data_IF_061491311049
#
_entry.id   IF_061491311049
#
_cell.length_a   1.000
_cell.length_b   1.000
_cell.length_c   1.000
_cell.angle_alpha   90.00
_cell.angle_beta   90.00
_cell.angle_gamma   90.00
#
_symmetry.space_group_name_H-M   'P 1'
#
loop_
_entity.id
_entity.type
_entity.pdbx_description
1 polymer ?
#
# COMPACT_ATOMS: atom_id res chain seq x y z
N UNK A 1 13.57 -14.34 -21.16
CA UNK A 1 12.93 -13.22 -21.04
C UNK A 1 12.44 -12.72 -20.18
N UNK A 2 13.52 -11.80 -19.11
CA UNK A 2 12.81 -10.84 -18.13
C UNK A 2 12.50 -9.82 -17.77
N UNK A 3 10.90 -9.87 -17.72
CA UNK A 3 10.08 -8.96 -17.64
C UNK A 3 10.60 -8.02 -16.20
N UNK A 4 11.14 -6.99 -16.34
CA UNK A 4 10.96 -6.19 -14.69
C UNK A 4 9.70 -5.68 -14.63
N UNK A 5 9.10 -5.34 -13.45
CA UNK A 5 8.30 -4.72 -13.41
C UNK A 5 8.18 -4.52 -11.82
N UNK A 6 7.89 -2.89 -12.04
CA UNK A 6 8.07 -2.11 -10.80
C UNK A 6 6.49 -1.83 -10.26
N UNK A 7 6.20 -2.10 -8.60
CA UNK A 7 5.49 -1.19 -8.82
C UNK A 7 6.01 -1.20 -7.25
N UNK A 8 6.29 0.79 -6.62
CA UNK A 8 6.04 1.37 -5.45
C UNK A 8 4.69 1.65 -5.01
N UNK A 9 4.71 1.51 -3.49
CA UNK A 9 3.85 1.60 -2.39
C UNK A 9 3.83 3.02 -2.21
N UNK A 10 2.61 3.89 -2.22
CA UNK A 10 3.22 5.20 -1.78
C UNK A 10 2.29 5.22 -0.83
N UNK A 11 1.97 5.86 0.95
CA UNK A 11 1.05 5.84 1.66
C UNK A 11 1.67 6.47 2.82
N UNK A 12 0.85 6.93 3.25
CA UNK A 12 1.31 8.26 4.83
C UNK A 12 -0.27 7.91 5.31
N UNK A 13 -0.10 8.01 6.69
CA UNK A 13 -1.41 7.67 7.09
C UNK A 13 -1.95 9.01 8.01
N UNK A 14 -3.04 9.72 8.43
CA UNK A 14 -3.47 10.94 9.26
C UNK A 14 -3.32 10.22 10.70
N UNK A 15 -1.83 10.71 11.50
CA UNK A 15 -1.74 10.41 12.72
C UNK A 15 -2.97 11.45 13.95
N UNK A 16 -3.53 10.52 13.86
CA UNK A 16 -4.39 10.97 15.56
C UNK A 16 -3.38 12.28 16.48
N UNK A 17 -4.47 13.13 16.64
CA UNK A 17 -3.44 14.04 18.18
C UNK A 17 -3.87 13.30 19.07
N UNK A 18 -3.15 13.82 20.43
CA UNK A 18 -3.31 13.31 21.46
C UNK A 18 -4.52 13.83 22.15
N UNK A 19 -5.72 12.70 22.41
CA UNK A 19 -7.29 12.95 22.96
C UNK A 19 -7.48 11.92 23.79
N UNK A 20 -7.65 12.73 24.95
CA UNK A 20 -8.09 12.15 26.10
C UNK A 20 -9.55 11.89 26.24
N UNK A 21 -10.19 11.34 27.51
CA UNK A 21 -11.45 10.77 27.69
C UNK A 21 -12.11 12.36 27.80
N UNK A 22 -11.42 12.93 28.15
CA UNK A 22 -12.53 14.72 28.56
C UNK A 22 -12.36 15.43 27.56
N UNK A 23 -11.55 15.32 26.42
CA UNK A 23 -11.63 16.05 24.90
C UNK A 23 -13.27 15.50 24.52
N UNK A 24 -13.70 16.54 23.98
CA UNK A 24 -14.96 16.68 23.32
C UNK A 24 -15.22 17.11 21.94
N UNK A 25 -13.79 17.82 21.18
CA UNK A 25 -13.47 18.44 20.15
C UNK A 25 -13.69 17.33 18.71
N UNK A 26 -14.46 17.55 17.57
CA UNK A 26 -14.23 16.53 16.41
C UNK A 26 -12.86 16.44 15.81
N UNK A 27 -12.28 17.28 15.91
CA UNK A 27 -10.87 17.46 15.19
C UNK A 27 -10.10 16.36 15.81
N UNK A 28 -9.57 15.25 15.12
CA UNK A 28 -8.97 13.99 15.60
C UNK A 28 -7.78 13.70 15.24
N UNK A 29 -7.60 14.34 14.01
CA UNK A 29 -6.11 14.66 13.49
C UNK A 29 -4.87 15.33 13.80
N UNK A 30 -3.75 15.07 13.90
CA UNK A 30 -2.45 16.48 14.20
C UNK A 30 -2.29 16.67 12.98
N UNK A 31 -3.18 18.14 12.95
CA UNK A 31 -2.54 18.80 11.49
C UNK A 31 -1.18 19.50 11.81
N UNK A 32 -0.79 19.56 12.53
CA UNK A 32 0.95 19.82 12.41
C UNK A 32 1.95 18.69 11.80
N UNK A 33 1.64 17.75 13.01
CA UNK A 33 2.65 16.78 12.91
C UNK A 33 2.59 15.84 11.37
N UNK A 34 0.94 15.75 11.32
CA UNK A 34 0.75 15.56 9.37
C UNK A 34 1.42 16.10 8.17
N UNK A 35 1.09 17.14 8.27
CA UNK A 35 1.78 18.31 7.31
C UNK A 35 3.64 18.21 7.60
N UNK A 36 3.86 18.34 8.75
CA UNK A 36 5.20 18.34 8.98
C UNK A 36 6.06 17.38 7.90
N UNK A 37 5.31 15.86 8.77
CA UNK A 37 5.95 14.72 8.15
C UNK A 37 5.97 14.35 6.32
N UNK A 38 4.76 14.73 6.26
CA UNK A 38 4.29 14.92 4.93
C UNK A 38 4.90 15.70 3.89
N UNK A 39 5.35 17.27 4.60
CA UNK A 39 6.61 17.71 3.81
C UNK A 39 8.03 17.32 3.75
N UNK A 40 8.35 16.82 4.36
CA UNK A 40 9.75 15.85 5.01
C UNK A 40 9.77 15.10 4.34
N UNK A 41 8.78 13.91 3.87
CA UNK A 41 9.27 12.87 2.89
C UNK A 41 9.00 13.17 1.95
N UNK A 42 7.92 14.47 1.31
CA UNK A 42 7.77 14.82 0.20
C UNK A 42 9.82 15.24 -0.33
N UNK A 43 10.45 15.91 0.62
CA UNK A 43 11.46 16.56 -0.03
C UNK A 43 12.24 15.58 -0.16
N UNK A 44 12.41 14.53 0.40
CA UNK A 44 13.50 13.64 0.81
C UNK A 44 13.28 12.48 -0.01
N UNK A 45 11.78 11.89 -0.46
CA UNK A 45 11.52 10.65 -1.50
C UNK A 45 10.85 11.15 -2.29
N UNK A 46 9.24 11.98 -1.96
CA UNK A 46 8.69 11.45 -3.27
C UNK A 46 9.08 12.60 -4.64
N UNK A 47 9.89 14.00 -3.89
CA UNK A 47 10.11 14.73 -5.58
C UNK A 47 11.57 14.63 -6.16
N UNK A 48 12.42 13.94 -5.63
CA UNK A 48 13.79 13.88 -5.90
C UNK A 48 13.70 11.96 -6.80
N UNK A 49 13.01 11.19 -6.40
CA UNK A 49 12.54 9.92 -6.84
C UNK A 49 11.95 10.06 -8.01
N UNK A 50 10.39 10.90 -8.17
CA UNK A 50 9.90 11.37 -8.81
C UNK A 50 10.59 12.21 -10.61
N UNK A 51 11.93 12.90 -10.16
CA UNK A 51 12.62 13.36 -10.48
C UNK A 51 13.38 12.42 -11.66
N UNK A 52 14.08 11.96 -10.88
CA UNK A 52 15.61 10.74 -11.53
C UNK A 52 14.40 9.83 -12.21
N UNK A 53 13.13 9.18 -11.46
CA UNK A 53 12.58 8.17 -12.76
C UNK A 53 12.22 8.83 -13.84
N UNK A 54 11.18 10.29 -13.81
CA UNK A 54 10.77 10.78 -14.92
C UNK A 54 11.95 11.03 -16.31
N UNK A 55 13.51 11.57 -15.52
CA UNK A 55 14.71 11.78 -16.11
C UNK A 55 15.07 10.27 -16.84
N UNK A 56 14.46 9.15 -15.94
CA UNK A 56 15.92 7.94 -16.74
C UNK A 56 14.55 7.19 -17.40
N UNK A 57 13.07 7.68 -17.61
CA UNK A 57 12.21 6.90 -18.69
C UNK A 57 12.17 8.07 -19.94
N UNK A 58 12.81 9.29 -19.68
CA UNK A 58 12.49 10.24 -21.05
C UNK A 58 14.44 9.66 -21.52
N UNK A 59 15.67 9.62 -20.98
CA UNK A 59 16.67 8.92 -21.35
C UNK A 59 16.71 7.64 -22.00
N UNK A 60 15.55 6.94 -21.84
CA UNK A 60 15.50 5.28 -22.23
C UNK A 60 13.97 5.34 -23.20
N UNK A 61 13.85 6.66 -23.72
CA UNK A 61 12.88 6.47 -24.79
C UNK A 61 11.71 6.04 -24.50
N UNK A 62 11.03 5.92 -23.29
CA UNK A 62 9.94 4.96 -22.64
C UNK A 62 9.76 3.64 -22.59
N UNK A 63 11.57 3.24 -23.30
CA UNK A 63 11.64 1.61 -22.20
C UNK A 63 11.53 1.11 -21.22
N UNK A 64 11.96 2.18 -20.22
CA UNK A 64 11.77 2.29 -19.07
C UNK A 64 10.35 2.26 -18.14
N UNK A 65 9.53 1.45 -17.83
CA UNK A 65 8.55 1.13 -17.06
C UNK A 65 8.15 1.29 -16.01
N UNK A 66 7.33 2.00 -14.98
CA UNK A 66 7.16 1.94 -13.94
C UNK A 66 5.67 2.13 -13.13
N UNK A 67 5.46 1.62 -12.21
CA UNK A 67 3.57 1.79 -11.53
C UNK A 67 3.80 1.90 -10.30
N UNK A 68 2.71 2.90 -9.42
CA UNK A 68 2.33 2.90 -8.50
C UNK A 68 1.03 2.37 -7.77
N UNK A 69 1.32 2.09 -6.59
CA UNK A 69 -0.03 2.37 -5.56
C UNK A 69 0.04 3.63 -4.94
N UNK A 70 -1.15 4.20 -5.32
CA UNK A 70 -1.24 5.44 -4.29
C UNK A 70 -2.38 5.74 -3.45
N UNK A 71 -2.17 5.42 -2.23
CA UNK A 71 -3.54 5.28 -1.43
C UNK A 71 -4.57 6.91 -1.85
N UNK A 72 -5.44 6.86 -1.32
CA UNK A 72 -6.62 8.05 -1.98
C UNK A 72 -6.02 9.39 -0.41
N UNK A 73 -5.79 8.52 0.80
CA UNK A 73 -5.38 9.01 1.77
C UNK A 73 -4.19 10.21 1.70
N UNK A 74 -3.16 9.35 1.01
CA UNK A 74 -1.48 10.22 0.88
C UNK A 74 -2.52 11.33 -0.59
N UNK A 75 -2.84 10.96 -1.55
CA UNK A 75 -3.44 12.00 -2.30
C UNK A 75 -4.51 13.44 -0.91
N UNK A 76 -4.65 12.94 -0.59
CA UNK A 76 -5.59 14.03 -0.07
C UNK A 76 -4.31 14.72 1.54
N UNK A 77 -3.60 14.59 1.68
CA UNK A 77 -2.20 14.79 2.32
C UNK A 77 -1.57 15.92 1.24
N UNK A 78 -1.21 15.00 0.00
CA UNK A 78 -0.32 15.92 -0.86
C UNK A 78 -1.03 17.08 -1.73
N UNK A 79 -2.37 17.08 -1.92
CA UNK A 79 -3.38 18.10 -2.05
C UNK A 79 -3.50 19.40 -0.55
N UNK A 80 -3.09 18.75 0.33
CA UNK A 80 -3.14 19.88 1.36
C UNK A 80 -1.79 20.38 2.03
N UNK A 81 -0.99 19.64 1.93
CA UNK A 81 0.18 19.92 2.77
C UNK A 81 1.65 20.02 1.18
N UNK A 82 1.65 19.47 0.19
CA UNK A 82 2.75 19.46 -0.70
C UNK A 82 2.58 19.31 -2.22
N UNK A 83 1.59 20.38 -2.58
CA UNK A 83 0.86 20.07 -3.60
C UNK A 83 1.37 19.70 -5.27
N UNK A 84 3.06 20.09 -4.86
CA UNK A 84 3.78 20.06 -5.84
C UNK A 84 4.37 18.61 -6.17
N UNK A 85 4.43 17.69 -5.30
CA UNK A 85 4.20 16.32 -5.23
C UNK A 85 3.31 15.94 -6.47
N UNK A 86 2.00 16.17 -6.44
CA UNK A 86 0.88 15.84 -7.49
C UNK A 86 1.09 16.11 -8.63
N UNK A 87 1.93 17.50 -8.68
CA UNK A 87 2.40 18.04 -10.29
C UNK A 87 3.61 16.62 -10.91
N UNK A 88 4.17 16.48 -9.79
CA UNK A 88 5.34 14.91 -10.31
C UNK A 88 4.56 14.27 -10.71
N UNK A 89 3.62 13.68 -9.72
CA UNK A 89 3.16 12.26 -10.81
C UNK A 89 2.07 12.75 -11.48
N UNK A 90 1.63 13.98 -12.24
CA UNK A 90 1.04 14.12 -13.31
C UNK A 90 2.26 13.96 -14.04
N UNK A 91 3.08 14.70 -14.40
CA UNK A 91 4.38 14.69 -15.04
C UNK A 91 5.04 13.11 -15.59
N UNK A 92 4.73 12.37 -14.54
CA UNK A 92 5.14 10.82 -14.34
C UNK A 92 4.13 10.19 -15.74
N UNK A 93 2.45 10.78 -15.21
CA UNK A 93 1.88 9.82 -15.71
C UNK A 93 1.14 10.31 -16.98
N UNK A 94 1.96 11.32 -17.94
CA UNK A 94 1.92 11.84 -18.96
C UNK A 94 2.92 11.27 -19.52
N UNK A 95 3.87 10.78 -19.23
CA UNK A 95 5.02 9.67 -20.01
C UNK A 95 4.47 8.41 -20.84
N UNK A 96 3.18 8.40 -20.74
CA UNK A 96 2.96 7.23 -20.48
C UNK A 96 3.60 6.02 -20.22
N UNK A 97 4.63 5.73 -19.84
CA UNK A 97 5.55 4.80 -19.22
C UNK A 97 4.80 4.25 -17.64
N UNK A 98 3.70 4.96 -16.89
CA UNK A 98 3.59 4.77 -15.96
C UNK A 98 1.91 4.26 -15.45
N UNK A 99 1.85 3.17 -14.96
CA UNK A 99 0.47 2.57 -14.49
C UNK A 99 0.11 2.86 -12.95
N UNK A 100 -0.97 3.40 -12.88
CA UNK A 100 -1.88 3.78 -11.38
C UNK A 100 -2.42 2.42 -11.23
N UNK A 101 -1.92 1.14 -10.44
CA UNK A 101 -2.62 0.41 -9.44
C UNK A 101 -3.45 0.69 -8.61
N UNK A 102 -4.53 -0.05 -8.65
CA UNK A 102 -6.00 -0.11 -7.43
C UNK A 102 -5.56 -0.62 -6.02
N UNK A 103 -6.59 0.01 -5.28
CA UNK A 103 -5.78 -0.20 -3.56
C UNK A 103 -7.05 -0.13 -2.81
N UNK A 104 -7.42 0.32 -1.71
CA UNK A 104 -8.48 0.35 -0.88
C UNK A 104 -8.09 2.15 -0.62
N UNK A 105 -9.01 2.90 -0.81
CA UNK A 105 -8.55 4.44 -0.59
C UNK A 105 -8.33 4.67 0.48
N UNK A 106 -8.45 3.88 1.65
CA UNK A 106 -7.37 4.23 3.03
C UNK A 106 -6.79 3.66 3.51
N UNK A 107 -5.97 2.70 2.73
CA UNK A 107 -5.22 1.77 3.37
C UNK A 107 -5.28 1.05 4.53
N UNK A 108 -6.82 0.49 4.04
CA UNK A 108 -7.72 -0.08 5.41
C UNK A 108 -7.74 -1.90 5.32
N UNK A 109 -7.99 -2.31 6.44
CA UNK A 109 -8.25 -3.32 6.73
C UNK A 109 -9.63 -4.69 6.49
N UNK A 110 -10.35 -3.64 5.89
CA UNK A 110 -11.90 -3.80 5.65
C UNK A 110 -11.93 -5.01 4.94
N UNK A 111 -11.12 -5.47 4.01
CA UNK A 111 -11.57 -6.97 3.61
C UNK A 111 -11.92 -8.03 4.70
N UNK A 112 -11.30 -7.96 5.33
CA UNK A 112 -11.21 -8.43 6.61
C UNK A 112 -13.06 -9.15 7.63
N UNK A 113 -13.24 -7.56 7.31
CA UNK A 113 -14.62 -7.49 8.84
C UNK A 113 -15.51 -7.04 7.91
N UNK A 114 -15.56 -6.08 5.99
CA UNK A 114 -17.19 -5.49 5.81
C UNK A 114 -16.49 -5.47 4.30
N UNK A 115 -17.48 -6.63 3.67
CA UNK A 115 -17.07 -6.83 2.31
C UNK A 115 -17.52 -5.02 1.65
N UNK A 116 -18.53 -4.68 2.13
CA UNK A 116 -19.51 -3.62 1.94
C UNK A 116 -18.47 -2.40 1.33
N UNK A 117 -18.05 -2.44 2.79
CA UNK A 117 -17.12 -1.39 2.89
C UNK A 117 -15.82 -1.23 2.05
N UNK A 118 -15.58 -2.65 2.04
CA UNK A 118 -13.74 -2.84 1.11
C UNK A 118 -13.97 -2.67 -0.31
N UNK A 119 -15.45 -3.04 -0.94
CA UNK A 119 -15.87 -2.65 -2.19
C UNK A 119 -16.31 -1.28 -2.78
N UNK A 120 -16.80 -0.52 -1.95
CA UNK A 120 -17.04 0.94 -1.68
C UNK A 120 -15.64 2.18 -1.31
N UNK A 121 -14.61 1.40 -1.39
CA UNK A 121 -13.29 1.69 -0.49
C UNK A 121 -12.46 1.66 -2.13
N UNK A 122 -12.30 0.49 -2.68
CA UNK A 122 -12.30 0.81 -4.07
C UNK A 122 -12.32 0.90 -5.29
N UNK A 123 -13.73 0.83 -5.20
CA UNK A 123 -14.42 2.07 -6.14
C UNK A 123 -14.17 3.65 -6.20
N UNK A 124 -14.55 3.82 -4.84
CA UNK A 124 -13.75 5.55 -4.28
C UNK A 124 -12.21 5.73 -4.80
N UNK A 125 -11.28 4.69 -4.63
CA UNK A 125 -10.06 4.66 -5.17
C UNK A 125 -9.87 4.84 -6.78
N UNK A 126 -10.54 3.84 -7.57
CA UNK A 126 -10.73 3.89 -8.82
C UNK A 126 -11.16 5.17 -9.28
N UNK A 127 -11.84 5.70 -8.95
CA UNK A 127 -12.42 6.85 -9.42
C UNK A 127 -11.49 7.94 -9.65
N UNK A 128 -10.86 8.05 -7.90
CA UNK A 128 -9.80 9.38 -7.83
C UNK A 128 -9.05 9.05 -8.63
N UNK A 129 -8.42 7.68 -9.38
CA UNK A 129 -7.09 7.65 -10.24
C UNK A 129 -7.64 8.08 -11.21
N UNK A 130 -8.97 7.92 -12.03
CA UNK A 130 -9.59 7.86 -13.22
C UNK A 130 -9.42 9.52 -12.89
N UNK A 131 -10.13 10.43 -12.54
CA UNK A 131 -10.45 11.97 -12.32
C UNK A 131 -8.90 12.16 -12.47
N UNK A 132 -8.05 11.97 -11.65
CA UNK A 132 -6.19 12.52 -11.32
C UNK A 132 -5.74 12.66 -12.90
N UNK A 133 -5.60 11.21 -13.05
CA UNK A 133 -4.53 10.68 -13.96
C UNK A 133 -5.24 10.45 -15.44
N UNK A 134 -6.10 10.17 -15.39
CA UNK A 134 -7.36 9.50 -16.51
C UNK A 134 -7.08 7.87 -17.00
N UNK A 135 -6.84 7.20 -16.20
CA UNK A 135 -6.60 5.71 -16.13
C UNK A 135 -7.62 4.72 -15.23
N UNK A 136 -8.03 4.30 -15.72
CA UNK A 136 -8.39 3.10 -14.90
C UNK A 136 -7.96 2.12 -14.70
N UNK A 137 -7.48 1.74 -13.49
CA UNK A 137 -6.59 0.33 -12.99
C UNK A 137 -7.51 -0.67 -13.09
N UNK A 138 -6.52 -1.46 -13.68
CA UNK A 138 -6.48 -2.90 -14.15
C UNK A 138 -5.96 -4.11 -13.34
N UNK A 139 -5.17 -3.62 -12.48
CA UNK A 139 -4.67 -4.32 -11.67
C UNK A 139 -4.89 -4.01 -10.04
N UNK A 140 -4.59 -4.57 -9.45
CA UNK A 140 -5.50 -4.56 -7.71
C UNK A 140 -4.13 -5.12 -7.04
N UNK A 141 -3.95 -4.47 -6.07
CA UNK A 141 -3.42 -4.86 -4.74
C UNK A 141 -3.91 -4.74 -3.57
N UNK A 142 -3.77 -5.88 -2.51
CA UNK A 142 -4.62 -5.29 -1.60
C UNK A 142 -3.65 -4.90 0.11
N UNK A 143 -4.33 -4.25 0.64
CA UNK A 143 -3.37 -3.65 2.09
C UNK A 143 -2.48 -4.71 2.31
N UNK A 144 -1.08 -4.64 2.40
CA UNK A 144 0.01 -4.93 2.93
C UNK A 144 0.05 -5.57 2.59
N UNK A 145 -0.25 -6.33 1.10
CA UNK A 145 -0.45 -7.66 0.52
C UNK A 145 -1.43 -8.45 1.03
N UNK A 146 -2.25 -8.14 1.83
CA UNK A 146 -3.02 -9.08 2.09
C UNK A 146 -3.55 -10.03 1.04
N UNK A 147 -3.58 -11.71 1.44
CA UNK A 147 -4.10 -11.88 0.43
C UNK A 147 -4.74 -13.43 1.32
N UNK A 148 -5.70 -13.97 0.24
CA UNK A 148 -6.25 -15.39 0.12
C UNK A 148 -6.98 -15.89 -0.85
N UNK A 149 -7.15 -16.95 -1.46
CA UNK A 149 -7.70 -17.19 -2.15
C UNK A 149 -9.22 -16.75 -2.24
N UNK A 150 -10.06 -16.10 -1.37
CA UNK A 150 -11.46 -15.49 -0.94
C UNK A 150 -11.37 -14.37 -1.22
N UNK A 151 -10.01 -13.81 -1.17
CA UNK A 151 -10.08 -12.48 -1.85
C UNK A 151 -9.83 -12.20 -3.86
N UNK A 152 -9.05 -13.42 -3.62
CA UNK A 152 -8.98 -13.17 -5.57
C UNK A 152 -10.29 -13.49 -5.52
N UNK A 153 -11.24 -14.45 -5.65
CA UNK A 153 -12.20 -14.56 -6.00
C UNK A 153 -13.29 -13.61 -5.62
N UNK A 154 -13.34 -12.48 -4.62
CA UNK A 154 -14.04 -11.51 -4.26
C UNK A 154 -13.49 -10.39 -5.40
N UNK A 155 -12.48 -9.97 -5.48
CA UNK A 155 -11.52 -9.36 -6.69
C UNK A 155 -11.95 -9.74 -8.16
N UNK A 156 -12.16 -10.83 -8.54
CA UNK A 156 -12.71 -11.27 -9.40
C UNK A 156 -14.06 -10.99 -9.70
N UNK A 157 -14.92 -11.32 -8.99
CA UNK A 157 -16.36 -10.84 -8.62
C UNK A 157 -16.91 -9.33 -9.08
N UNK A 158 -15.75 -8.33 -8.85
CA UNK A 158 -15.74 -6.71 -9.40
C UNK A 158 -15.98 -6.62 -10.93
N UNK A 159 -15.26 -7.92 -11.60
CA UNK A 159 -15.32 -8.06 -13.10
C UNK A 159 -14.42 -6.71 -13.82
N UNK A 160 -13.50 -6.20 -13.56
CA UNK A 160 -12.88 -4.99 -13.86
C UNK A 160 -11.16 -4.98 -13.47
N UNK A 161 -10.46 -6.42 -13.09
CA UNK A 161 -9.00 -6.59 -12.56
C UNK A 161 -9.00 -7.83 -13.44
N UNK A 162 -7.76 -7.24 -13.92
CA UNK A 162 -7.33 -8.74 -14.79
C UNK A 162 -6.25 -9.22 -14.43
N UNK A 163 -5.58 -8.59 -12.88
CA UNK A 163 -4.52 -9.24 -12.20
C UNK A 163 -4.90 -8.76 -10.92
N UNK A 164 -4.35 -9.85 -9.90
CA UNK A 164 -4.14 -9.11 -8.51
C UNK A 164 -2.45 -9.48 -7.92
N UNK A 165 -2.19 -8.83 -6.90
CA UNK A 165 -1.06 -8.55 -6.30
C UNK A 165 -0.83 -9.01 -5.40
N UNK A 166 0.20 -10.50 -4.86
CA UNK A 166 0.54 -10.41 -3.32
C UNK A 166 2.30 -11.04 -3.19
N UNK A 167 2.12 -11.36 -2.32
CA UNK A 167 3.46 -11.79 -1.58
C UNK A 167 3.95 -13.02 -2.08
N UNK A 168 5.35 -13.00 -2.97
CA UNK A 168 5.90 -14.91 -3.11
C UNK A 168 6.31 -15.50 -2.11
N UNK A 169 5.68 -15.45 -0.92
CA UNK A 169 6.65 -16.35 0.37
C UNK A 169 6.46 -17.76 -0.04
N UNK A 170 7.72 -18.62 0.36
CA UNK A 170 8.25 -19.83 0.35
C UNK A 170 7.42 -21.06 0.22
N UNK A 171 6.37 -20.71 1.56
CA UNK A 171 5.76 -21.53 2.03
C UNK A 171 4.13 -22.18 1.51
N UNK A 172 4.16 -20.30 -0.01
CA UNK A 172 2.81 -20.61 -0.41
C UNK A 172 3.53 -21.01 -1.84
N UNK A 173 4.44 -21.10 -2.44
CA UNK A 173 5.29 -21.27 -3.69
C UNK A 173 5.44 -22.58 -4.01
N UNK A 174 5.80 -23.62 -2.45
CA UNK A 174 6.14 -25.30 -2.97
C UNK A 174 7.25 -25.11 -3.89
N UNK A 175 7.01 -26.06 -5.40
CA UNK A 175 8.18 -26.25 -6.32
C UNK A 175 8.06 -24.97 -7.55
N UNK A 176 7.37 -24.20 -7.36
CA UNK A 176 7.16 -22.80 -7.52
C UNK A 176 8.12 -21.88 -7.70
N UNK A 177 8.23 -20.89 -8.33
CA UNK A 177 8.87 -19.33 -7.98
C UNK A 177 8.18 -18.21 -8.19
N UNK A 178 8.61 -16.90 -7.51
CA UNK A 178 7.64 -15.86 -8.08
C UNK A 178 7.78 -15.19 -9.52
N UNK A 179 8.69 -15.48 -10.21
CA UNK A 179 9.23 -15.08 -11.78
C UNK A 179 7.90 -15.08 -12.78
N UNK A 180 7.08 -16.19 -12.04
CA UNK A 180 5.96 -16.28 -13.57
C UNK A 180 4.50 -16.06 -12.81
N UNK A 181 3.86 -15.61 -14.22
CA UNK A 181 1.97 -15.33 -14.05
C UNK A 181 1.17 -16.88 -13.68
N UNK A 182 0.87 -16.41 -12.24
CA UNK A 182 -0.25 -17.56 -11.62
C UNK A 182 -1.72 -16.82 -12.08
N UNK A 183 -2.67 -18.29 -11.53
CA UNK A 183 -3.96 -17.85 -11.48
C UNK A 183 -4.22 -17.93 -9.91
N UNK A 184 -5.49 -17.70 -9.08
CA UNK A 184 -5.62 -18.47 -8.03
C UNK A 184 -6.53 -19.40 -8.61
N UNK A 185 -7.41 -20.18 -7.57
CA UNK A 185 -7.77 -21.24 -7.52
C UNK A 185 -8.92 -20.62 -7.62
N UNK A 186 -10.57 -21.38 -8.44
CA UNK A 186 -11.52 -20.64 -8.25
C UNK A 186 -11.80 -19.56 -9.77
N UNK A 187 -11.21 -18.60 -9.54
CA UNK A 187 -10.90 -17.82 -10.45
C UNK A 187 -10.90 -18.37 -12.17
N UNK A 188 -11.28 -17.50 -12.87
CA UNK A 188 -11.12 -17.97 -14.70
C UNK A 188 -10.38 -17.35 -15.01
N UNK A 189 -10.23 -15.86 -14.77
CA UNK A 189 -9.99 -14.74 -15.75
C UNK A 189 -8.71 -14.09 -15.00
N UNK A 190 -9.02 -14.04 -13.56
CA UNK A 190 -8.13 -13.04 -12.67
C UNK A 190 -6.64 -14.07 -12.32
N UNK A 191 -5.44 -12.89 -13.12
CA UNK A 191 -4.32 -13.57 -13.06
C UNK A 191 -3.34 -12.83 -11.66
N UNK A 192 -2.84 -14.05 -11.29
CA UNK A 192 -2.23 -13.55 -10.22
C UNK A 192 -0.31 -12.85 -10.34
N UNK A 193 0.53 -12.21 -10.24
CA UNK A 193 1.51 -11.24 -9.63
C UNK A 193 1.86 -11.39 -8.27
N UNK A 194 3.62 -12.53 -8.32
CA UNK A 194 3.83 -12.61 -6.99
C UNK A 194 5.26 -11.87 -6.33
N UNK A 195 5.24 -11.38 -5.73
CA UNK A 195 6.61 -10.02 -5.43
C UNK A 195 7.63 -10.82 -5.42
N UNK A 196 8.61 -10.94 -6.04
CA UNK A 196 10.07 -11.56 -5.78
C UNK A 196 10.84 -11.06 -4.33
N UNK A 197 10.36 -11.36 -3.33
CA UNK A 197 10.68 -10.75 -2.01
C UNK A 197 12.26 -10.83 -2.09
N UNK A 198 12.81 -11.75 -1.99
CA UNK A 198 14.25 -11.56 -2.16
C UNK A 198 14.70 -10.57 -3.17
N UNK A 199 15.04 -10.23 -3.79
CA UNK A 199 15.26 -9.44 -4.71
C UNK A 199 14.23 -7.60 -4.30
N UNK A 200 13.18 -7.84 -4.27
CA UNK A 200 12.21 -6.39 -3.61
C UNK A 200 13.71 -6.15 -2.32
N UNK A 201 13.42 -7.20 -1.30
CA UNK A 201 13.60 -6.29 0.26
C UNK A 201 15.30 -6.54 0.05
N UNK A 202 16.18 -6.84 -1.44
CA UNK A 202 17.54 -6.62 -1.39
C UNK A 202 17.30 -5.17 -1.66
N UNK A 203 16.89 -4.39 -2.38
CA UNK A 203 16.80 -2.93 -2.70
C UNK A 203 16.12 -2.38 -1.65
N UNK A 204 14.99 -2.69 -0.42
CA UNK A 204 14.12 -2.07 0.57
C UNK A 204 15.45 -2.19 1.58
N UNK A 205 15.32 -3.40 1.74
CA UNK A 205 16.15 -3.37 3.45
C UNK A 205 17.44 -3.57 3.18
N UNK A 206 18.15 -4.18 1.91
CA UNK A 206 19.77 -5.00 2.69
C UNK A 206 20.41 -4.00 1.96
N UNK A 207 20.18 -2.84 0.88
CA UNK A 207 20.79 -1.95 0.03
C UNK A 207 21.66 -1.47 0.93
N UNK A 208 21.67 -0.68 2.11
CA UNK A 208 22.85 0.26 2.94
C UNK A 208 23.64 -0.66 4.10
N UNK A 209 23.28 -2.54 4.12
CA UNK A 209 23.53 -3.17 5.33
C UNK A 209 24.61 -3.46 4.61
N UNK A 210 26.18 -2.92 4.95
CA UNK A 210 27.62 -3.14 5.55
C UNK A 210 27.85 -4.91 5.58
N UNK A 211 26.86 -5.74 6.44
CA UNK A 211 26.67 -6.51 7.16
C UNK A 211 26.31 -7.94 6.19
N UNK A 212 25.41 -7.59 5.03
CA UNK A 212 24.84 -8.59 4.36
C UNK A 212 26.53 -9.17 3.55
N UNK A 213 26.73 -10.21 3.27
CA UNK A 213 27.46 -10.76 2.38
C UNK A 213 27.59 -10.31 0.81
N UNK A 214 26.65 -9.49 0.29
CA UNK A 214 26.38 -9.15 -0.90
C UNK A 214 26.56 -7.91 -1.05
N UNK A 215 26.85 -7.09 0.27
CA UNK A 215 26.96 -5.61 0.09
C UNK A 215 28.27 -5.36 -0.77
N UNK A 216 28.66 -4.01 -1.41
CA UNK A 216 27.64 -3.08 -1.76
C UNK A 216 26.45 -3.90 -3.14
N UNK A 217 25.70 -3.32 -3.09
CA UNK A 217 24.49 -3.70 -3.92
C UNK A 217 25.04 -2.34 -5.17
N UNK A 218 25.50 -3.47 -6.43
CA UNK A 218 25.60 -2.29 -7.68
C UNK A 218 24.77 -2.72 -8.41
N UNK A 219 24.25 -1.83 -9.81
CA UNK A 219 23.44 -1.89 -10.39
C UNK A 219 24.12 -2.96 -11.76
N UNK A 220 25.30 -3.56 -11.94
CA UNK A 220 25.50 -4.43 -12.81
C UNK A 220 25.15 -5.77 -11.74
N UNK A 221 25.28 -6.18 -10.81
CA UNK A 221 25.41 -7.37 -9.70
C UNK A 221 23.40 -7.62 -9.66
N UNK A 222 22.77 -6.40 -9.44
CA UNK A 222 21.34 -6.62 -9.58
C UNK A 222 20.73 -7.16 -10.97
N UNK A 223 21.49 -6.53 -12.05
CA UNK A 223 20.81 -6.81 -13.45
C UNK A 223 21.52 -8.14 -13.54
N UNK A 224 23.00 -8.66 -12.97
CA UNK A 224 23.34 -10.10 -13.48
C UNK A 224 22.27 -11.09 -12.67
N UNK A 225 22.08 -10.56 -11.81
CA UNK A 225 21.24 -11.60 -11.01
C UNK A 225 19.21 -12.00 -12.03
N UNK A 226 19.01 -10.47 -12.02
CA UNK A 226 18.09 -10.61 -12.79
C UNK A 226 17.93 -11.21 -14.36
N UNK A 227 19.43 -11.41 -14.85
CA UNK A 227 19.61 -11.96 -16.13
C UNK A 227 19.48 -13.46 -16.07
N UNK A 228 19.62 -14.11 -14.66
CA UNK A 228 20.11 -15.33 -14.07
C UNK A 228 18.43 -16.26 -14.24
N UNK A 229 17.06 -15.04 -14.14
CA UNK A 229 16.16 -15.85 -14.30
C UNK A 229 16.13 -15.82 -15.74
N UNK A 230 16.73 -15.50 -16.33
CA UNK A 230 15.79 -16.11 -18.27
C UNK A 230 16.13 -17.48 -18.17
N UNK A 231 15.04 -18.44 -18.91
CA UNK A 231 14.76 -19.48 -19.10
C UNK A 231 14.66 -20.30 -17.95
N UNK A 232 14.05 -19.64 -16.49
CA UNK A 232 13.68 -19.95 -15.91
C UNK A 232 12.51 -19.21 -14.96
N UNK A 233 12.05 -18.34 -15.56
CA UNK A 233 11.43 -17.01 -15.20
C UNK A 233 10.79 -16.36 -16.55
N UNK A 234 9.14 -15.71 -15.91
CA UNK A 234 9.20 -14.53 -17.75
C UNK A 234 9.07 -13.26 -16.84
N UNK A 235 9.00 -12.50 -15.69
CA UNK A 235 8.73 -11.50 -15.04
C UNK A 235 9.58 -11.81 -13.82
N UNK A 236 10.23 -10.29 -12.82
CA UNK A 236 10.93 -9.97 -12.07
C UNK A 236 9.88 -9.21 -11.43
N UNK A 237 9.20 -9.64 -10.44
CA UNK A 237 7.91 -8.22 -9.64
C UNK A 237 8.25 -7.76 -8.45
N UNK A 238 9.49 -6.56 -8.88
CA UNK A 238 10.32 -5.93 -7.79
C UNK A 238 9.40 -4.36 -7.09
N UNK A 239 8.54 -5.46 -6.11
CA UNK A 239 7.39 -4.47 -5.14
C UNK A 239 7.72 -4.27 -3.84
N UNK A 240 7.86 -2.85 -3.71
CA UNK A 240 8.33 -2.06 -2.59
C UNK A 240 7.41 -0.79 -2.28
N UNK A 241 7.98 -0.19 -0.97
CA UNK A 241 7.50 1.24 -0.35
C UNK A 241 8.31 2.24 -1.30
N UNK A 242 7.36 3.01 -1.66
CA UNK A 242 8.35 4.02 -2.29
C UNK A 242 9.14 4.82 -1.46
N UNK A 243 8.67 4.79 -0.17
CA UNK A 243 9.62 5.70 0.61
C UNK A 243 10.69 4.95 1.07
N UNK A 244 11.21 3.55 0.26
CA UNK A 244 12.32 2.66 -0.14
C UNK A 244 13.64 3.93 -0.31
N UNK A 245 13.08 4.86 -1.38
CA UNK A 245 13.96 5.60 -1.92
C UNK A 245 14.06 7.31 -1.31
N UNK A 246 15.37 7.44 -0.40
CA UNK A 246 15.16 8.68 0.37
C UNK A 246 15.17 8.59 2.15
N UNK A 247 14.32 7.95 2.59
CA UNK A 247 13.91 7.86 3.68
C UNK A 247 14.02 6.52 4.53
N UNK A 248 14.10 5.44 3.51
CA UNK A 248 14.79 4.04 4.32
C UNK A 248 15.75 3.94 3.89
N UNK A 249 15.90 4.28 2.79
CA UNK A 249 17.40 4.10 2.35
C UNK A 249 17.69 5.58 1.95
N UNK A 250 18.85 6.13 2.59
CA UNK A 250 19.30 7.51 2.45
C UNK A 250 19.85 8.16 1.19
N UNK A 251 20.34 9.21 1.08
CA UNK A 251 20.56 9.79 -0.54
C UNK A 251 22.12 9.06 -0.52
N UNK A 252 22.83 9.27 0.92
CA UNK A 252 24.23 9.24 0.87
C UNK A 252 24.72 7.79 0.95
N UNK A 253 23.32 6.48 1.00
CA UNK A 253 23.83 5.43 0.66
C UNK A 253 23.94 5.62 -0.80
N UNK A 254 23.64 5.90 -1.60
CA UNK A 254 23.50 5.67 -3.18
C UNK A 254 22.62 5.36 -3.85
N UNK A 255 21.61 5.15 -2.92
CA UNK A 255 20.38 4.43 -3.42
C UNK A 255 19.80 4.96 -4.89
N UNK A 256 19.81 6.47 -5.27
CA UNK A 256 19.67 7.27 -6.27
C UNK A 256 20.14 7.11 -7.82
N UNK A 257 21.57 7.04 -7.14
CA UNK A 257 22.87 6.59 -8.16
C UNK A 257 22.08 4.90 -9.00
N UNK A 258 21.76 4.34 -8.12
CA UNK A 258 21.85 2.89 -8.26
C UNK A 258 20.68 2.75 -9.30
N UNK A 259 19.40 3.52 -9.02
CA UNK A 259 18.60 3.63 -9.45
C UNK A 259 18.22 4.02 -10.64
N UNK A 260 19.44 5.33 -10.63
CA UNK A 260 19.28 5.82 -12.41
C UNK A 260 20.39 4.82 -13.34
N UNK A 261 21.23 3.96 -12.56
CA UNK A 261 22.08 3.14 -13.09
C UNK A 261 21.15 1.76 -14.05
N UNK A 262 20.30 1.34 -13.01
CA UNK A 262 19.85 -0.08 -13.26
C UNK A 262 19.21 0.02 -14.72
N UNK A 263 18.49 0.70 -15.20
CA UNK A 263 17.78 0.20 -16.00
C UNK A 263 18.93 0.21 -17.47
N UNK A 264 19.61 0.90 -16.98
CA UNK A 264 20.83 0.70 -18.65
C UNK A 264 21.79 -0.58 -18.57
N UNK A 265 21.92 -1.05 -17.37
CA UNK A 265 22.37 -2.33 -16.83
C UNK A 265 21.49 -3.49 -17.32
N UNK A 266 20.04 -3.48 -17.06
CA UNK A 266 19.02 -4.60 -16.83
C UNK A 266 18.85 -4.63 -18.87
N UNK A 267 19.22 -3.77 -19.10
CA UNK A 267 18.77 -3.33 -21.09
C UNK A 267 19.94 -3.76 -21.94
N UNK A 268 21.32 -3.95 -21.24
CA UNK A 268 22.79 -4.37 -22.04
C UNK A 268 21.75 -5.94 -22.42
N UNK A 269 21.36 -6.48 -21.79
CA UNK A 269 20.85 -7.74 -21.84
C UNK A 269 19.29 -7.83 -23.32
N UNK A 270 19.61 -8.48 -24.47
CA UNK A 270 18.93 -8.04 -25.21
C UNK A 270 17.32 -9.12 -25.22
N UNK A 271 17.67 -9.74 -24.53
CA UNK A 271 15.79 -10.42 -23.60
C UNK A 271 15.20 -10.13 -22.49
N UNK A 272 16.06 -8.81 -22.33
CA UNK A 272 15.51 -8.11 -21.14
C UNK A 272 14.43 -6.51 -21.43
N UNK A 273 13.12 -6.46 -20.62
CA UNK A 273 12.65 -5.28 -21.00
C UNK A 273 11.94 -4.47 -18.92
N UNK A 274 11.26 -3.31 -19.39
CA UNK A 274 10.70 -3.02 -18.40
C UNK A 274 9.31 -2.78 -18.82
N UNK A 275 8.00 -3.63 -18.10
CA UNK A 275 6.97 -3.54 -17.87
C UNK A 275 6.08 -3.37 -17.30
N UNK A 276 5.02 -2.67 -17.51
CA UNK A 276 3.70 -2.61 -15.96
C UNK A 276 3.07 -4.10 -15.92
N UNK A 277 2.60 -4.01 -14.39
CA UNK A 277 1.81 -5.10 -14.32
C UNK A 277 0.92 -5.35 -15.35
N UNK A 278 -0.30 -4.84 -15.70
CA UNK A 278 -0.61 -4.97 -17.19
C UNK A 278 -0.03 -5.44 -18.03
N UNK A 279 0.83 -4.85 -18.48
CA UNK A 279 1.42 -4.95 -19.62
C UNK A 279 2.10 -6.56 -19.20
N UNK A 280 2.49 -6.97 -18.31
CA UNK A 280 2.96 -8.21 -17.96
C UNK A 280 2.12 -9.62 -18.19
N UNK A 281 0.66 -9.37 -17.71
CA UNK A 281 -0.37 -9.78 -17.73
C UNK A 281 -1.38 -9.99 -18.85
N UNK A 282 -0.66 -9.00 -19.82
CA UNK A 282 -1.33 -9.13 -21.60
C UNK A 282 -0.38 -9.85 -22.08
N UNK A 283 1.04 -9.96 -21.72
CA UNK A 283 1.99 -10.64 -22.50
C UNK A 283 1.77 -11.96 -22.10
N UNK A 284 2.38 -12.74 -20.67
CA UNK A 284 2.21 -14.05 -20.65
C UNK A 284 0.94 -14.83 -19.28
N UNK A 285 0.38 -15.47 -20.38
CA UNK A 285 -0.44 -16.82 -19.56
C UNK A 285 0.13 -17.33 -18.09
N UNK A 286 -0.86 -17.35 -17.60
CA UNK A 286 -0.60 -18.14 -16.15
C UNK A 286 -0.18 -19.52 -16.36
N UNK A 287 1.10 -19.94 -16.26
CA UNK A 287 1.47 -21.47 -16.12
C UNK A 287 1.24 -22.42 -14.90
N UNK A 288 0.58 -22.00 -13.98
CA UNK A 288 0.11 -22.51 -13.24
C UNK A 288 -1.20 -21.96 -12.26
N UNK A 289 -1.58 -22.51 -11.12
CA UNK A 289 -2.04 -22.08 -9.98
C UNK A 289 -1.58 -22.51 -8.68
N UNK A 290 -1.90 -20.78 -7.99
CA UNK A 290 -1.15 -21.30 -6.67
C UNK A 290 -2.14 -20.82 -5.69
N UNK A 291 -2.06 -21.93 -4.58
CA UNK A 291 -2.92 -22.12 -4.23
C UNK A 291 -3.25 -21.62 -2.56
N UNK A 292 -3.86 -20.80 -1.61
CA UNK A 292 -3.73 -19.45 -0.64
C UNK A 292 -4.51 -19.67 -0.06
N UNK A 293 -5.23 -20.81 0.84
CA UNK A 293 -6.10 -21.07 1.89
C UNK A 293 -6.41 -20.06 3.16
N UNK A 294 -5.37 -19.85 3.76
CA UNK A 294 -4.75 -19.16 4.70
C UNK A 294 -4.63 -17.63 4.38
N UNK A 295 -4.85 -16.70 5.10
CA UNK A 295 -4.24 -15.37 4.83
C UNK A 295 -3.10 -15.30 5.29
N UNK A 296 -2.39 -14.42 4.11
CA UNK A 296 -0.85 -13.83 3.85
C UNK A 296 -1.04 -12.89 4.13
N UNK A 297 0.69 -11.80 4.15
CA UNK A 297 0.79 -10.51 3.83
C UNK A 297 2.63 -10.57 3.71
N UNK A 298 2.72 -9.46 3.23
CA UNK A 298 4.40 -8.97 3.26
C UNK A 298 4.89 -8.60 4.35
N UNK A 299 4.22 -8.73 5.52
CA UNK A 299 4.67 -7.99 6.86
C UNK A 299 5.55 -9.08 7.47
N UNK A 300 6.39 -8.41 8.42
CA UNK A 300 6.97 -8.90 9.37
C UNK A 300 7.79 -10.59 8.80
N UNK A 301 8.59 -11.17 9.25
CA UNK A 301 9.61 -12.33 9.41
C UNK A 301 7.86 -13.62 8.78
N UNK A 302 7.26 -13.35 9.84
CA UNK A 302 5.80 -14.62 9.78
C UNK A 302 4.89 -14.40 8.41
N UNK A 303 5.14 -13.17 7.76
CA UNK A 303 4.09 -13.36 6.09
C UNK A 303 2.55 -13.57 6.45
N UNK A 304 2.14 -12.99 7.80
CA UNK A 304 0.97 -13.35 8.14
C UNK A 304 -0.09 -12.09 8.87
N UNK A 305 -1.28 -12.26 9.38
CA UNK A 305 -1.74 -10.99 9.85
C UNK A 305 -1.21 -10.51 11.50
N UNK A 306 -0.07 -11.24 11.93
CA UNK A 306 -0.10 -10.56 13.55
C UNK A 306 0.83 -9.10 13.79
N UNK A 307 1.30 -9.01 12.06
CA UNK A 307 1.59 -7.10 12.84
C UNK A 307 0.37 -6.21 13.10
N UNK A 308 -0.53 -6.32 13.02
CA UNK A 308 -1.99 -6.02 13.12
C UNK A 308 -3.49 -6.64 13.82
N UNK A 309 -2.87 -8.19 13.69
CA UNK A 309 -3.79 -8.48 15.10
C UNK A 309 -3.40 -9.85 16.00
N UNK A 310 -1.99 -9.71 16.27
CA UNK A 310 -1.24 -10.04 17.34
C UNK A 310 -1.66 -10.10 18.76
N UNK A 311 -2.39 -9.47 18.78
CA UNK A 311 -2.93 -8.90 20.31
C UNK A 311 -4.36 -8.37 20.35
N UNK A 312 -5.04 -8.45 21.96
CA UNK A 312 -6.17 -8.49 21.90
C UNK A 312 -6.76 -6.76 22.13
N UNK A 313 -5.28 -6.26 22.12
CA UNK A 313 -6.28 -4.53 22.08
C UNK A 313 -6.03 -4.30 20.50
N UNK A 314 -4.96 -4.47 19.45
CA UNK A 314 -5.47 -4.47 17.92
C UNK A 314 -6.87 -5.43 17.59
N UNK A 315 -7.02 -7.09 18.29
CA UNK A 315 -8.40 -7.43 18.07
C UNK A 315 -9.59 -6.51 18.58
N UNK A 316 -9.61 -5.86 19.68
CA UNK A 316 -10.74 -4.96 19.96
C UNK A 316 -11.03 -3.88 19.25
N UNK A 317 -9.45 -2.90 19.12
CA UNK A 317 -9.90 -2.00 18.04
C UNK A 317 -10.43 -1.53 16.72
N UNK A 318 -10.11 -3.17 16.40
CA UNK A 318 -10.68 -3.80 14.87
C UNK A 318 -12.25 -4.06 14.86
N UNK A 319 -12.25 -4.93 15.80
CA UNK A 319 -13.78 -5.22 16.19
C UNK A 319 -15.09 -3.80 16.81
N UNK A 320 -14.61 -3.16 17.40
CA UNK A 320 -15.08 -2.10 17.67
C UNK A 320 -15.60 -1.12 16.49
N UNK A 321 -14.49 -1.14 15.88
CA UNK A 321 -13.98 0.33 14.38
C UNK A 321 -15.18 -0.18 13.58
N UNK A 322 -15.51 -1.35 13.17
CA UNK A 322 -16.06 -1.90 12.39
C UNK A 322 -17.55 -2.78 12.86
N UNK A 323 -17.53 -2.97 14.13
CA UNK A 323 -18.90 -2.74 14.47
C UNK A 323 -19.98 -1.83 14.45
N UNK A 324 -19.25 -0.39 14.73
CA UNK A 324 -19.85 0.86 14.33
C UNK A 324 -20.11 1.07 12.75
N UNK A 325 -19.82 0.29 11.77
CA UNK A 325 -20.37 0.87 10.46
C UNK A 325 -21.55 1.22 10.11
N UNK A 326 -22.81 0.14 10.44
CA UNK A 326 -24.34 0.42 10.65
C UNK A 326 -24.45 2.09 11.33
N UNK A 327 -23.94 1.92 12.33
CA UNK A 327 -24.54 3.48 13.21
C UNK A 327 -24.00 4.79 12.53
N UNK A 328 -23.16 4.64 11.73
CA UNK A 328 -22.02 6.00 11.71
C UNK A 328 -22.90 6.12 10.08
N UNK A 329 -22.96 5.01 9.12
CA UNK A 329 -23.74 4.89 7.82
C UNK A 329 -25.25 5.52 7.55
N UNK A 330 -25.94 5.45 8.85
CA UNK A 330 -27.23 5.93 9.45
C UNK A 330 -27.15 6.95 9.48
N UNK A 331 -26.18 8.08 9.84
CA UNK A 331 -26.10 9.76 9.84
C UNK A 331 -26.39 10.30 8.62
N UNK A 332 -25.77 9.62 7.63
CA UNK A 332 -25.53 10.36 6.29
C UNK A 332 -24.75 11.75 5.89
N UNK A 333 -23.88 11.62 7.37
CA UNK A 333 -23.00 12.59 7.50
C UNK A 333 -21.60 12.39 6.80
N UNK A 334 -20.97 13.17 5.55
CA UNK A 334 -19.97 12.86 4.94
C UNK A 334 -18.50 13.45 5.92
N UNK A 335 -18.41 13.97 6.59
CA UNK A 335 -17.42 14.47 7.45
C UNK A 335 -17.41 13.44 8.56
N UNK A 336 -18.22 13.11 9.23
CA UNK A 336 -18.03 11.89 10.58
C UNK A 336 -17.60 10.56 9.56
N UNK A 337 -18.11 9.99 8.64
CA UNK A 337 -18.12 9.07 7.53
C UNK A 337 -16.74 9.03 7.40
N UNK A 338 -16.49 10.53 6.81
CA UNK A 338 -14.82 10.38 6.14
C UNK A 338 -13.69 10.43 7.51
N UNK A 339 -13.85 10.74 8.55
CA UNK A 339 -13.10 10.58 9.67
C UNK A 339 -12.77 8.92 10.15
N UNK A 340 -14.71 8.50 10.12
CA UNK A 340 -14.20 6.71 10.66
C UNK A 340 -13.30 5.90 9.80
N UNK A 341 -13.52 6.57 8.43
CA UNK A 341 -12.90 5.36 6.99
C UNK A 341 -11.44 6.37 7.43
N UNK A 342 -10.84 7.17 7.80
CA UNK A 342 -9.58 7.72 7.91
C UNK A 342 -9.28 6.53 9.16
N UNK A 343 -10.03 6.36 10.58
CA UNK A 343 -9.49 5.25 11.70
C UNK A 343 -9.59 4.09 10.98
N UNK A 344 -10.05 3.20 9.84
CA UNK A 344 -9.64 2.27 9.47
C UNK A 344 -8.07 2.22 8.56
N UNK A 345 -7.70 3.03 8.93
CA UNK A 345 -6.22 3.05 8.09
C UNK A 345 -4.87 1.87 8.71
N UNK A 346 -4.73 0.91 8.13
CA UNK A 346 -4.08 -0.28 8.97
C UNK A 346 -2.69 0.34 9.81
N UNK A 347 -2.39 1.26 9.57
CA UNK A 347 -1.40 1.79 10.54
C UNK A 347 -1.46 2.33 12.08
N UNK A 348 -2.74 2.35 12.44
CA UNK A 348 -3.11 2.73 13.73
C UNK A 348 -3.55 1.16 14.37
N UNK A 349 -3.44 0.39 13.67
CA UNK A 349 -3.62 -1.18 14.31
C UNK A 349 -1.89 -1.64 14.65
N UNK A 350 -1.15 -1.32 13.40
CA UNK A 350 0.16 -1.74 13.09
C UNK A 350 0.88 -0.89 14.74
N UNK A 351 0.74 0.39 15.07
CA UNK A 351 0.94 0.84 16.50
C UNK A 351 0.82 0.61 17.39
N UNK A 352 -0.30 -0.36 17.31
CA UNK A 352 -0.60 -1.13 18.68
C UNK A 352 0.07 -2.72 18.94
N UNK A 353 0.54 -3.29 17.61
CA UNK A 353 1.43 -4.08 17.89
C UNK A 353 2.33 -4.38 18.98
N UNK A 354 2.46 -5.34 19.89
CA UNK A 354 3.66 -5.29 20.79
C UNK A 354 4.74 -6.70 20.50
N UNK A 355 5.22 -6.66 19.28
CA UNK A 355 5.86 -8.00 18.81
C UNK A 355 7.29 -6.89 19.03
N UNK A 356 8.07 -7.48 19.82
CA UNK A 356 9.45 -6.92 19.97
C UNK A 356 10.34 -7.99 20.00
N UNK A 357 11.82 -7.84 19.59
CA UNK A 357 12.97 -8.71 19.82
C UNK A 357 13.32 -9.27 18.38
N UNK A 358 12.92 -8.73 17.23
CA UNK A 358 14.18 -9.36 16.17
C UNK A 358 13.41 -8.33 15.24
N UNK A 359 12.18 -7.50 14.78
CA UNK A 359 11.67 -6.99 13.47
C UNK A 359 11.39 -5.51 14.22
N UNK A 360 11.48 -5.58 15.32
CA UNK A 360 11.10 -3.93 16.63
C UNK A 360 11.88 -3.06 15.99
N UNK A 361 12.89 -2.74 15.30
CA UNK A 361 13.49 -1.65 14.58
C UNK A 361 12.71 -0.64 13.79
N UNK A 362 11.67 -0.93 13.05
CA UNK A 362 11.09 -0.70 12.18
C UNK A 362 9.24 -0.14 12.72
N UNK A 363 8.78 -1.48 13.20
CA UNK A 363 7.81 -1.13 14.75
C UNK A 363 7.91 0.26 15.32
N UNK A 364 9.25 0.83 16.03
CA UNK A 364 9.85 1.85 16.87
C UNK A 364 9.56 2.68 15.86
N UNK A 365 10.50 2.83 14.81
CA UNK A 365 11.09 4.40 13.86
C UNK A 365 9.46 4.93 13.18
N UNK A 366 8.47 4.14 13.21
CA UNK A 366 7.24 4.85 12.39
C UNK A 366 6.06 5.06 13.76
N UNK A 367 6.20 4.61 14.82
CA UNK A 367 4.91 4.88 15.51
C UNK A 367 5.27 6.12 16.36
N UNK A 368 4.23 6.93 16.63
CA UNK A 368 4.56 7.88 16.81
C UNK A 368 3.92 8.14 18.65
N UNK A 369 3.94 7.02 18.96
CA UNK A 369 3.51 6.59 20.51
C UNK A 369 4.55 6.55 21.25
N UNK A 370 4.57 6.54 22.28
CA UNK A 370 5.88 5.88 23.33
C UNK A 370 5.70 4.25 23.41
N UNK A 371 4.27 3.98 23.56
CA UNK A 371 4.05 2.38 23.70
C UNK A 371 2.71 1.97 22.72
N UNK A 372 2.64 0.70 22.72
CA UNK A 372 1.42 0.60 21.93
C UNK A 372 0.10 0.54 22.93
N UNK A 373 0.32 0.83 24.00
CA UNK A 373 -0.59 0.88 25.39
C UNK A 373 -1.29 2.48 24.96
N UNK A 374 -0.31 3.30 24.53
CA UNK A 374 -1.08 4.78 24.83
C UNK A 374 -1.08 4.69 23.40
N UNK A 375 -0.96 4.43 22.10
CA UNK A 375 -2.02 4.16 21.04
C UNK A 375 -3.08 3.62 20.77
N UNK A 376 -3.35 2.74 21.58
CA UNK A 376 -5.20 2.38 21.54
C UNK A 376 -5.17 2.96 22.37
N UNK A 377 -5.28 3.46 23.58
CA UNK A 377 -6.18 4.21 24.58
C UNK A 377 -6.31 5.59 23.93
N UNK A 378 -5.56 5.99 22.74
CA UNK A 378 -5.82 7.32 22.16
C UNK A 378 -7.00 7.31 21.34
N UNK A 379 -6.67 5.49 20.39
CA UNK A 379 -7.79 5.40 19.47
C UNK A 379 -8.82 5.25 19.73
N UNK A 380 -9.06 4.50 21.14
CA UNK A 380 -10.37 4.26 22.10
C UNK A 380 -10.91 5.35 22.20
N UNK A 381 -10.28 6.13 22.87
CA UNK A 381 -10.90 7.70 23.15
C UNK A 381 -11.70 8.59 21.27
N UNK A 382 -10.91 8.31 20.80
CA UNK A 382 -10.93 8.98 19.53
C UNK A 382 -12.55 8.07 18.89
N UNK A 383 -12.39 6.94 18.78
CA UNK A 383 -13.58 6.42 18.82
C UNK A 383 -14.87 6.59 19.28
N UNK A 384 -14.89 6.38 20.66
CA UNK A 384 -15.97 6.62 21.56
C UNK A 384 -16.31 8.49 21.10
N UNK A 385 -15.62 9.09 21.29
CA UNK A 385 -15.85 10.58 20.99
C UNK A 385 -16.33 10.83 19.14
N UNK A 386 -16.09 10.00 18.19
CA UNK A 386 -16.38 10.12 17.42
C UNK A 386 -18.42 8.98 17.38
N UNK A 387 -18.29 7.99 18.07
CA UNK A 387 -19.45 7.28 18.36
C UNK A 387 -20.51 8.59 19.35
N UNK A 388 -20.36 8.95 19.88
CA UNK A 388 -21.03 9.73 20.71
C UNK A 388 -21.81 10.91 19.68
N UNK A 389 -20.68 11.39 18.82
CA UNK A 389 -21.21 12.31 18.07
C UNK A 389 -22.59 11.92 16.85
N UNK A 390 -22.22 10.72 16.17
CA UNK A 390 -23.34 9.83 15.78
C UNK A 390 -24.46 9.59 16.47
N UNK A 391 -24.73 9.00 17.42
CA UNK A 391 -25.62 9.34 18.33
C UNK A 391 -26.12 10.07 18.70
N UNK A 392 -25.63 11.16 18.86
CA UNK A 392 -26.57 12.95 19.28
C UNK A 392 -27.07 13.39 17.97
N UNK A 393 -26.49 13.31 16.79
CA UNK A 393 -26.94 13.18 15.51
C UNK A 393 -28.32 13.02 15.34
N UNK A 394 -28.28 11.43 15.51
CA UNK A 394 -29.61 10.98 15.53
C UNK A 394 -30.43 11.12 16.30
N UNK A 395 -30.07 11.24 17.46
CA UNK A 395 -31.52 12.07 18.52
C UNK A 395 -31.83 13.09 18.35
N UNK A 396 -30.85 14.05 17.68
CA UNK A 396 -31.45 15.29 17.29
C UNK A 396 -32.51 15.48 16.02
N UNK A 397 -32.03 14.38 15.36
CA UNK A 397 -33.21 14.25 13.92
C UNK A 397 -34.77 13.42 14.44
N UNK A 398 -34.40 12.92 15.24
CA UNK A 398 -35.48 12.15 16.40
C UNK A 398 -36.58 12.81 16.61
N UNK A 399 -36.30 13.39 17.41
CA UNK A 399 -36.52 15.26 17.54
C UNK A 399 -37.58 16.02 16.97
N UNK A 400 -36.44 16.00 15.99
CA UNK A 400 -36.86 17.27 14.97
C UNK A 400 -38.40 17.11 14.49
N UNK A 401 -37.84 15.71 13.95
CA UNK A 401 -39.67 15.04 13.16
C UNK A 401 -40.60 14.68 14.24
N UNK A 402 -40.67 14.62 15.54
CA UNK A 402 -41.81 14.17 16.45
C UNK A 402 -42.38 16.03 16.55
N UNK A 403 -41.52 17.05 16.56
CA UNK A 403 -41.55 18.34 16.80
C UNK A 403 -42.47 19.41 15.58
N UNK A 404 -42.13 18.59 14.46
CA UNK A 404 -42.82 18.71 12.83
C UNK A 404 -43.94 17.94 12.76
N UNK A 405 -44.08 16.77 13.28
CA UNK A 405 -45.37 16.05 13.21
C UNK A 405 -46.65 16.72 14.50
N UNK A 406 -45.95 17.32 15.44
CA UNK A 406 -47.38 17.89 16.77
C UNK A 406 -47.45 19.35 16.48
#
# INVERSE_FOLDING_TARGET
MASVCFYFQVHQPFRLRHYTVFEKSPRYFDEFKNASICRKVANKCYLPSNRLLLDVIRRFEGRFKISYSITGIVLEQFKKYCPEVMSTFDALAQTGCVEFIAETYYHSLSFLYSSDEFIAQINKHSELIQQLYGQTPRVFRNTELIYSNALAETIEKMDRFDAIITEGADHILGHRNSNFVYRPPNCERLKLLLKNYSLSDDIAFRFSNKGWNEYPLTADKFAHWINRVNGNGQCVNLFMDYETFGEHQWEDTGIFSFMYHLPEKVLEHPDNNFMTPSEVVDTYDAVDVVDVPRIISWADTERDLSAWLGNAMQSNALHEIYKFEKLIKQTQNEELLADWRRLQTSDHFYYMCTKYFADGDVHKYFNPYESPYDSYINFMNVLGNLRQQCTQLLSDDDSKVLSETS
#
